data_IF_681069608212
#
_entry.id   IF_681069608212
#
_cell.length_a   1.000
_cell.length_b   1.000
_cell.length_c   1.000
_cell.angle_alpha   90.00
_cell.angle_beta   90.00
_cell.angle_gamma   90.00
#
_symmetry.space_group_name_H-M   'P 1'
#
loop_
_entity.id
_entity.type
_entity.pdbx_description
1 polymer ?
#
# COMPACT_ATOMS: atom_id res chain seq x y z
N UNK A 1 7.51 1.94 -30.50
CA UNK A 1 7.10 0.69 -29.22
C UNK A 1 8.04 -0.29 -29.35
N UNK A 2 8.54 -1.12 -29.82
CA UNK A 2 9.26 -1.78 -30.31
C UNK A 2 10.46 -2.20 -29.94
N UNK A 3 11.18 -1.23 -29.48
CA UNK A 3 12.65 -1.34 -29.00
C UNK A 3 12.51 -1.84 -27.24
N UNK A 4 11.51 -1.38 -26.59
CA UNK A 4 11.59 -1.74 -25.16
C UNK A 4 11.52 -3.87 -25.20
N UNK A 5 10.64 -4.24 -25.72
CA UNK A 5 11.12 -5.98 -25.75
C UNK A 5 12.58 -6.65 -26.08
N UNK A 6 13.13 -5.65 -26.87
CA UNK A 6 14.36 -6.44 -27.08
C UNK A 6 15.80 -6.43 -26.01
N UNK A 7 15.60 -5.09 -25.28
CA UNK A 7 15.68 -5.07 -23.85
C UNK A 7 15.68 -5.76 -22.72
N UNK A 8 14.61 -6.73 -22.93
CA UNK A 8 14.19 -7.62 -21.67
C UNK A 8 14.62 -8.95 -22.04
N UNK A 9 14.84 -9.51 -22.94
CA UNK A 9 15.50 -10.67 -24.04
C UNK A 9 16.56 -10.69 -23.25
N UNK A 10 17.27 -9.57 -23.28
CA UNK A 10 18.99 -9.88 -23.41
C UNK A 10 19.91 -9.74 -21.87
N UNK A 11 18.46 -9.06 -20.65
CA UNK A 11 18.94 -10.20 -19.49
C UNK A 11 18.14 -10.98 -18.87
N UNK A 12 18.07 -11.97 -19.85
CA UNK A 12 18.14 -13.18 -19.38
C UNK A 12 18.62 -14.36 -19.39
N UNK A 13 20.17 -14.28 -19.69
CA UNK A 13 21.16 -15.02 -20.23
C UNK A 13 21.98 -15.13 -18.97
N UNK A 14 21.23 -15.48 -17.20
CA UNK A 14 21.71 -16.30 -16.70
C UNK A 14 22.26 -17.70 -16.95
N UNK A 15 24.09 -17.76 -17.73
CA UNK A 15 24.32 -18.92 -17.42
C UNK A 15 24.52 -19.61 -16.13
N UNK A 16 23.62 -20.48 -15.60
CA UNK A 16 24.14 -21.27 -14.65
C UNK A 16 24.24 -22.46 -15.17
N UNK A 17 25.49 -22.58 -15.34
CA UNK A 17 26.29 -23.71 -14.59
C UNK A 17 26.40 -24.53 -13.63
N UNK A 18 25.43 -24.64 -12.91
CA UNK A 18 25.64 -25.29 -11.97
C UNK A 18 24.82 -26.51 -11.69
N UNK A 19 25.15 -28.05 -11.25
CA UNK A 19 24.21 -28.89 -11.12
C UNK A 19 23.50 -28.99 -10.31
N UNK A 20 22.16 -28.52 -10.90
CA UNK A 20 20.91 -28.45 -10.04
C UNK A 20 20.71 -29.80 -10.16
N UNK A 21 20.81 -30.47 -9.03
CA UNK A 21 19.87 -31.38 -7.82
C UNK A 21 18.60 -30.64 -7.96
N UNK A 22 17.46 -31.34 -7.72
CA UNK A 22 16.02 -30.52 -8.31
C UNK A 22 15.77 -29.70 -6.66
N UNK A 23 15.85 -28.47 -6.60
CA UNK A 23 15.83 -27.58 -5.80
C UNK A 23 14.89 -27.89 -4.44
N UNK A 24 15.02 -28.11 -3.78
CA UNK A 24 14.29 -29.04 -2.46
C UNK A 24 13.67 -27.51 -2.52
N UNK A 25 11.96 -27.70 -2.14
CA UNK A 25 11.14 -26.69 -2.04
C UNK A 25 11.69 -26.38 -0.16
N UNK A 26 12.04 -24.93 -0.33
CA UNK A 26 12.29 -24.43 1.08
C UNK A 26 11.27 -23.30 2.01
N UNK A 27 10.52 -23.86 2.10
CA UNK A 27 8.94 -23.24 2.94
C UNK A 27 10.05 -21.87 3.79
N UNK A 28 10.64 -21.80 4.56
CA UNK A 28 10.98 -20.71 5.55
C UNK A 28 11.49 -19.68 4.35
N UNK A 29 12.10 -20.09 3.24
CA UNK A 29 12.93 -18.76 2.20
C UNK A 29 11.37 -18.21 2.00
N UNK A 30 10.25 -19.18 1.66
CA UNK A 30 9.52 -18.62 1.19
C UNK A 30 8.60 -17.81 2.14
N UNK A 31 8.37 -17.96 3.67
CA UNK A 31 7.96 -17.32 4.69
C UNK A 31 8.59 -16.11 4.92
N UNK A 32 10.12 -16.12 5.10
CA UNK A 32 10.78 -14.71 5.02
C UNK A 32 10.38 -13.74 4.25
N UNK A 33 10.17 -14.08 3.07
CA UNK A 33 9.76 -13.47 2.09
C UNK A 33 8.41 -12.87 2.15
N UNK A 34 7.06 -13.75 2.86
CA UNK A 34 5.99 -13.07 3.09
C UNK A 34 5.93 -12.51 4.09
N UNK A 35 7.07 -12.22 4.99
CA UNK A 35 7.10 -11.37 6.60
C UNK A 35 7.75 -10.27 5.84
N UNK A 36 8.65 -10.14 4.67
CA UNK A 36 9.30 -9.02 4.64
C UNK A 36 8.45 -8.46 3.84
N UNK A 37 7.77 -9.00 2.45
CA UNK A 37 6.36 -7.80 2.11
C UNK A 37 5.42 -7.44 3.16
N UNK A 38 5.06 -8.29 4.07
CA UNK A 38 3.93 -7.68 5.16
C UNK A 38 4.77 -6.42 5.96
N UNK A 39 5.93 -6.52 6.24
CA UNK A 39 6.74 -5.20 6.53
C UNK A 39 6.89 -3.85 6.22
N UNK A 40 6.73 -4.45 4.54
CA UNK A 40 6.77 -3.41 3.76
C UNK A 40 5.13 -2.90 3.67
N UNK A 41 3.97 -3.34 3.86
CA UNK A 41 3.13 -2.74 3.87
C UNK A 41 2.82 -2.36 5.14
N UNK A 42 3.19 -2.50 6.59
CA UNK A 42 3.43 -2.15 7.51
C UNK A 42 3.66 -0.88 7.50
N UNK A 43 5.22 -0.81 7.05
CA UNK A 43 5.95 0.54 6.57
C UNK A 43 4.71 1.98 5.52
N UNK A 44 4.55 1.54 4.54
CA UNK A 44 3.87 1.94 3.79
C UNK A 44 2.39 2.83 4.80
N UNK A 45 1.91 1.78 5.86
CA UNK A 45 0.77 2.47 6.43
C UNK A 45 1.09 3.46 7.30
N UNK A 46 2.10 3.07 7.92
CA UNK A 46 2.68 3.94 9.07
C UNK A 46 3.16 5.60 8.09
N UNK A 47 3.92 5.46 7.23
CA UNK A 47 3.95 7.05 6.52
C UNK A 47 2.70 7.35 6.18
N UNK A 48 1.70 6.38 5.65
CA UNK A 48 0.12 7.18 5.33
C UNK A 48 -0.24 7.69 6.57
N UNK A 49 -0.36 7.19 7.62
CA UNK A 49 -1.02 7.50 8.83
C UNK A 49 -0.39 8.85 9.53
N UNK A 50 1.07 8.53 9.00
CA UNK A 50 1.74 10.37 9.67
C UNK A 50 1.56 11.37 8.53
N UNK A 51 1.03 11.26 7.47
CA UNK A 51 1.33 11.81 6.13
C UNK A 51 -0.36 12.65 6.14
N UNK A 52 -1.55 11.56 6.67
CA UNK A 52 -3.11 12.26 7.20
C UNK A 52 -3.08 13.33 8.81
N UNK A 53 -2.45 12.74 9.85
CA UNK A 53 -1.67 13.24 10.75
C UNK A 53 -1.14 14.75 10.87
N UNK A 54 -0.21 14.84 9.88
CA UNK A 54 0.41 16.14 9.22
C UNK A 54 -0.12 16.65 8.51
N UNK A 55 -1.06 16.20 7.70
CA UNK A 55 -2.22 16.93 6.90
C UNK A 55 -3.32 17.81 7.67
N UNK A 56 -4.10 16.57 8.44
CA UNK A 56 -4.85 17.75 9.69
C UNK A 56 -3.97 18.83 10.47
N UNK A 57 -3.01 18.54 11.33
CA UNK A 57 -2.43 19.58 11.94
C UNK A 57 -1.90 21.20 10.55
N UNK A 58 -1.68 20.90 9.77
CA UNK A 58 -1.28 21.72 8.91
C UNK A 58 -2.38 22.60 8.24
N UNK A 59 -3.57 21.97 8.15
CA UNK A 59 -5.19 22.37 7.56
C UNK A 59 -5.83 23.33 8.90
N UNK A 60 -5.05 23.06 10.12
CA UNK A 60 -5.80 23.46 11.70
C UNK A 60 -5.13 24.97 11.40
N UNK A 61 -3.96 24.84 10.78
CA UNK A 61 -2.70 26.08 10.69
C UNK A 61 -3.58 27.17 9.98
N UNK A 62 -3.88 26.44 8.44
CA UNK A 62 -4.17 27.34 7.41
C UNK A 62 -5.59 28.02 7.85
N UNK A 63 -6.01 27.38 8.55
CA UNK A 63 -7.45 27.93 8.87
C UNK A 63 -7.47 29.17 10.02
N UNK A 64 -6.15 29.25 10.83
CA UNK A 64 -5.97 29.86 12.23
C UNK A 64 -5.73 30.88 11.10
N UNK A 65 -4.74 31.17 10.00
CA UNK A 65 -4.37 31.97 9.14
C UNK A 65 -5.16 32.88 8.39
N UNK A 66 -6.24 32.09 7.64
CA UNK A 66 -7.15 32.84 7.03
C UNK A 66 -8.31 33.19 7.77
N UNK A 67 -8.71 32.93 9.03
CA UNK A 67 -9.72 33.71 9.77
C UNK A 67 -9.28 35.02 10.53
N UNK A 68 -7.94 34.90 10.48
CA UNK A 68 -7.18 36.06 10.68
C UNK A 68 -7.28 37.19 10.32
N UNK A 69 -7.56 37.19 8.86
CA UNK A 69 -7.51 38.16 8.31
C UNK A 69 -8.77 39.07 8.05
N UNK A 70 -8.63 40.34 7.88
CA UNK A 70 -9.80 41.05 8.12
C UNK A 70 -10.02 41.47 6.55
N UNK A 71 -9.32 41.74 5.65
CA UNK A 71 -8.97 42.53 4.19
C UNK A 71 -7.93 41.40 3.34
N UNK A 72 -7.80 40.25 3.53
CA UNK A 72 -6.85 39.76 2.77
C UNK A 72 -7.26 40.29 1.08
N UNK A 73 -5.45 40.71 0.59
CA UNK A 73 -4.99 40.61 -0.81
C UNK A 73 -5.20 39.80 -1.77
N UNK A 74 -6.09 39.27 -2.93
CA UNK A 74 -6.35 38.64 -4.03
C UNK A 74 -5.85 37.39 -4.12
N UNK A 75 -4.13 38.04 -4.26
CA UNK A 75 -3.29 36.79 -4.09
C UNK A 75 -2.88 35.82 -3.21
N UNK A 76 -3.10 36.05 -1.85
CA UNK A 76 -3.15 35.53 -0.41
C UNK A 76 -4.47 34.37 -0.48
N UNK A 77 -5.22 34.83 -0.93
CA UNK A 77 -6.72 34.31 -1.10
C UNK A 77 -6.30 32.88 -2.28
N UNK A 78 -5.25 33.37 -3.51
CA UNK A 78 -5.37 32.14 -4.57
C UNK A 78 -4.36 31.35 -3.59
N UNK A 79 -3.35 31.70 -3.19
CA UNK A 79 -2.26 30.73 -2.31
C UNK A 79 -2.60 29.78 -1.04
N UNK A 80 -3.84 30.50 -0.56
CA UNK A 80 -4.57 29.82 0.60
C UNK A 80 -5.23 28.49 -0.13
N UNK A 81 -6.25 29.18 -1.07
CA UNK A 81 -7.34 28.26 -2.00
C UNK A 81 -6.47 26.82 -2.27
N UNK A 82 -5.22 27.58 -3.02
CA UNK A 82 -3.90 26.45 -3.64
C UNK A 82 -3.49 25.53 -2.62
N UNK A 83 -3.29 25.76 -1.59
CA UNK A 83 -3.02 25.25 -0.07
C UNK A 83 -4.07 24.48 0.76
N UNK A 84 -4.56 25.13 0.56
CA UNK A 84 -6.62 24.23 1.07
C UNK A 84 -6.15 23.16 0.10
N UNK A 85 -6.66 23.21 -1.23
CA UNK A 85 -6.69 21.89 -2.39
C UNK A 85 -5.40 21.39 -2.18
N UNK A 86 -4.28 21.33 -2.16
CA UNK A 86 -3.13 20.37 -1.57
C UNK A 86 -3.45 19.64 -0.25
N UNK A 87 -3.84 20.03 0.70
CA UNK A 87 -4.05 19.30 1.76
C UNK A 87 -5.07 18.48 1.52
N UNK A 88 -6.39 19.04 0.90
CA UNK A 88 -7.45 18.13 0.60
C UNK A 88 -6.95 16.90 0.09
N UNK A 89 -6.30 17.22 -1.24
CA UNK A 89 -5.49 15.87 -1.98
C UNK A 89 -4.81 14.97 -0.68
N UNK A 90 -4.32 15.55 -0.68
CA UNK A 90 -3.04 14.67 0.36
C UNK A 90 -3.98 13.99 1.33
N UNK A 91 -5.05 14.23 2.37
CA UNK A 91 -6.10 13.83 3.05
C UNK A 91 -6.69 12.70 2.41
N UNK A 92 -6.89 13.28 1.13
CA UNK A 92 -8.12 11.97 0.37
C UNK A 92 -7.07 11.08 -0.18
N UNK A 93 -6.15 11.18 -0.70
CA UNK A 93 -4.87 10.15 -0.89
C UNK A 93 -4.53 8.96 -0.11
N UNK A 94 -4.40 10.04 0.75
CA UNK A 94 -3.51 8.85 2.74
C UNK A 94 -5.08 8.38 2.71
N UNK A 95 -6.11 8.67 2.90
CA UNK A 95 -7.53 8.20 3.02
C UNK A 95 -7.81 7.04 2.30
N UNK A 96 -7.70 6.99 0.63
CA UNK A 96 -7.35 6.10 -0.30
C UNK A 96 -6.31 5.00 0.25
N UNK A 97 -4.70 5.48 0.53
CA UNK A 97 -4.23 4.36 1.01
C UNK A 97 -4.45 3.65 2.10
N UNK A 98 -4.99 4.00 3.16
CA UNK A 98 -5.52 3.38 4.15
C UNK A 98 -6.92 2.46 4.29
N UNK A 99 -7.58 2.79 2.89
CA UNK A 99 -8.82 2.07 3.02
C UNK A 99 -8.59 0.67 2.67
N UNK A 100 -9.08 -0.73 3.26
CA UNK A 100 -8.65 -1.99 2.82
C UNK A 100 -9.31 -2.70 0.90
N UNK A 101 -8.55 -2.82 0.49
CA UNK A 101 -8.39 -2.96 -0.83
C UNK A 101 -9.69 -3.55 -1.56
N UNK A 102 -9.95 -4.56 -0.63
CA UNK A 102 -11.48 -5.31 -1.35
C UNK A 102 -12.56 -4.50 -1.03
N UNK A 103 -12.94 -3.22 -0.34
CA UNK A 103 -14.28 -2.82 -0.43
C UNK A 103 -14.21 -1.82 -2.14
N UNK A 104 -12.99 -0.99 -2.07
CA UNK A 104 -13.03 0.05 -3.29
C UNK A 104 -12.94 -0.72 -4.28
N UNK A 105 -12.59 -2.00 -4.50
CA UNK A 105 -12.78 -2.86 -5.75
C UNK A 105 -14.26 -4.13 -5.61
N UNK A 106 -14.48 -4.17 -4.70
CA UNK A 106 -15.66 -4.64 -4.75
C UNK A 106 -17.15 -4.24 -5.49
N UNK A 107 -16.98 -2.94 -5.88
CA UNK A 107 -18.12 -2.26 -6.72
C UNK A 107 -17.75 -2.42 -8.31
N UNK A 108 -16.48 -3.05 -9.11
CA UNK A 108 -15.70 -2.83 -10.19
C UNK A 108 -15.48 -4.08 -10.55
N UNK A 109 -15.12 -5.24 -9.69
CA UNK A 109 -14.93 -6.48 -10.37
C UNK A 109 -15.31 -7.55 -9.43
N UNK A 110 -17.02 -7.93 -9.42
CA UNK A 110 -18.00 -8.53 -8.76
C UNK A 110 -17.46 -10.26 -9.18
N UNK A 111 -16.79 -10.37 -10.16
CA UNK A 111 -17.28 -11.85 -10.98
C UNK A 111 -15.37 -11.93 -11.63
N UNK A 112 -14.16 -11.86 -11.43
CA UNK A 112 -13.23 -12.59 -11.71
C UNK A 112 -12.09 -13.15 -10.85
N UNK A 113 -12.28 -14.29 -10.30
CA UNK A 113 -10.44 -14.71 -10.28
C UNK A 113 -10.01 -14.90 -8.94
N UNK A 114 -10.33 -14.51 -7.65
CA UNK A 114 -9.39 -14.54 -6.72
C UNK A 114 -10.34 -15.31 -5.42
N UNK A 115 -11.10 -16.08 -5.93
CA UNK A 115 -11.15 -17.77 -4.77
C UNK A 115 -9.83 -17.96 -4.63
N UNK A 116 -9.31 -17.04 -4.08
CA UNK A 116 -7.75 -18.09 -3.83
C UNK A 116 -7.76 -18.98 -2.09
N UNK A 117 -7.83 -19.79 -2.72
CA UNK A 117 -7.77 -21.39 -1.60
C UNK A 117 -6.37 -21.53 -0.99
N UNK A 118 -6.33 -20.20 -0.72
CA UNK A 118 -5.08 -20.65 0.43
C UNK A 118 -5.46 -20.76 2.01
N UNK A 119 -5.53 -22.12 2.85
CA UNK A 119 -5.80 -22.70 3.96
C UNK A 119 -5.02 -21.63 4.99
N UNK A 120 -3.87 -21.08 4.60
CA UNK A 120 -3.42 -19.89 5.78
C UNK A 120 -3.52 -18.54 5.38
N UNK A 121 -5.18 -18.05 4.34
CA UNK A 121 -5.65 -16.59 4.51
C UNK A 121 -6.79 -16.97 5.08
N UNK A 122 -6.94 -15.77 6.40
CA UNK A 122 -7.61 -16.08 7.56
C UNK A 122 -9.30 -15.79 7.24
N UNK A 123 -8.99 -14.76 6.03
CA UNK A 123 -10.79 -14.58 5.57
C UNK A 123 -11.10 -16.10 4.67
N UNK A 124 -10.35 -16.51 4.20
CA UNK A 124 -10.94 -18.01 4.20
C UNK A 124 -11.07 -18.94 5.16
N UNK A 125 -10.27 -19.41 6.27
CA UNK A 125 -10.18 -20.33 7.41
C UNK A 125 -11.74 -19.59 7.88
N UNK A 126 -12.16 -18.33 8.17
CA UNK A 126 -13.49 -17.54 8.40
C UNK A 126 -14.54 -17.57 7.64
N UNK A 127 -14.56 -17.97 6.59
CA UNK A 127 -15.64 -18.58 5.23
C UNK A 127 -15.60 -19.93 5.51
N UNK A 128 -14.82 -21.05 5.21
CA UNK A 128 -14.76 -21.94 5.05
C UNK A 128 -14.73 -23.14 5.93
N UNK A 129 -14.06 -22.57 7.11
CA UNK A 129 -13.84 -23.16 8.50
C UNK A 129 -15.03 -22.70 9.39
N UNK A 130 -16.32 -23.10 9.78
CA UNK A 130 -17.10 -22.82 10.80
C UNK A 130 -16.48 -22.52 12.57
N UNK A 131 -17.26 -21.42 13.42
CA UNK A 131 -16.76 -21.33 15.14
C UNK A 131 -16.43 -22.64 14.94
N UNK A 132 -16.99 -23.97 14.92
CA UNK A 132 -16.62 -25.20 15.54
C UNK A 132 -15.94 -26.07 15.13
N UNK A 133 -15.59 -25.65 13.99
CA UNK A 133 -14.68 -26.26 13.27
C UNK A 133 -13.32 -26.49 13.18
N UNK A 134 -12.42 -26.17 14.11
CA UNK A 134 -11.01 -26.66 14.40
C UNK A 134 -10.20 -27.83 14.38
N UNK A 135 -11.02 -28.81 14.34
CA UNK A 135 -10.75 -29.87 14.04
C UNK A 135 -9.87 -30.19 12.38
N UNK A 136 -10.94 -29.75 11.66
CA UNK A 136 -10.69 -29.89 10.02
C UNK A 136 -9.92 -28.80 9.68
N UNK A 137 -10.06 -27.83 9.81
CA UNK A 137 -8.85 -26.83 9.98
C UNK A 137 -6.96 -27.12 9.71
N UNK A 138 -7.10 -27.79 11.81
CA UNK A 138 -5.86 -28.75 11.81
C UNK A 138 -5.45 -29.45 11.04
N UNK A 139 -6.37 -30.60 10.37
CA UNK A 139 -6.40 -31.38 9.45
C UNK A 139 -5.63 -30.97 8.21
N UNK A 140 -6.68 -29.59 7.63
CA UNK A 140 -6.58 -29.26 6.56
C UNK A 140 -4.88 -29.18 6.71
N UNK A 141 -4.46 -28.48 8.07
CA UNK A 141 -3.05 -27.89 7.95
C UNK A 141 -1.63 -28.07 8.19
N UNK A 142 -2.82 -29.68 8.95
CA UNK A 142 -1.09 -30.73 8.90
C UNK A 142 -1.00 -31.47 7.20
N UNK A 143 -1.87 -31.76 6.46
CA UNK A 143 -1.68 -32.16 5.47
C UNK A 143 -0.92 -31.00 4.67
N UNK A 144 -1.28 -30.03 4.87
CA UNK A 144 -0.44 -28.80 3.95
C UNK A 144 0.76 -28.68 4.49
N UNK A 145 1.41 -28.52 5.55
CA UNK A 145 3.08 -28.69 6.33
C UNK A 145 3.33 -29.80 6.05
N UNK A 146 2.92 -31.04 5.93
CA UNK A 146 3.15 -32.65 5.27
C UNK A 146 3.78 -32.46 4.37
N UNK A 147 3.97 -31.49 3.20
CA UNK A 147 4.12 -31.46 1.65
C UNK A 147 4.91 -29.81 1.66
N UNK A 148 6.30 -29.62 1.55
CA UNK A 148 6.94 -28.73 1.63
C UNK A 148 6.77 -28.28 0.19
N UNK A 149 6.82 -29.02 -0.54
CA UNK A 149 6.31 -28.56 -2.17
C UNK A 149 5.02 -27.50 -2.30
N UNK A 150 3.66 -28.17 -1.63
CA UNK A 150 2.41 -27.43 -1.71
C UNK A 150 2.55 -25.94 -0.80
N UNK A 151 3.23 -26.17 0.37
CA UNK A 151 3.05 -25.27 1.16
C UNK A 151 4.12 -24.04 0.72
N UNK A 152 5.32 -24.69 -0.05
CA UNK A 152 6.46 -22.75 -0.56
C UNK A 152 4.97 -22.74 -1.47
N UNK A 153 4.69 -23.73 -2.24
CA UNK A 153 3.52 -22.69 -3.51
C UNK A 153 2.72 -21.97 -2.93
N UNK A 154 2.01 -22.46 -1.74
CA UNK A 154 0.52 -21.41 -0.92
C UNK A 154 1.75 -20.11 -0.68
N UNK A 155 3.14 -20.36 0.29
CA UNK A 155 3.33 -19.18 0.69
C UNK A 155 3.61 -18.02 -0.70
N UNK A 156 3.98 -18.76 -1.80
CA UNK A 156 5.27 -18.07 -2.75
C UNK A 156 3.45 -16.92 -3.52
N UNK A 157 2.50 -18.02 -3.40
CA UNK A 157 1.10 -17.02 -4.14
C UNK A 157 1.10 -16.23 -3.08
N UNK A 158 0.66 -16.22 -2.06
CA UNK A 158 0.34 -15.27 -1.00
C UNK A 158 1.56 -14.02 -1.01
N UNK A 159 3.01 -14.34 -0.89
CA UNK A 159 3.77 -13.06 -0.89
C UNK A 159 3.50 -12.25 -2.26
N UNK A 160 3.24 -12.89 -3.32
CA UNK A 160 3.11 -12.32 -4.69
C UNK A 160 1.67 -11.44 -4.68
N UNK A 161 0.55 -12.39 -3.98
CA UNK A 161 -0.76 -11.34 -3.78
C UNK A 161 -0.58 -10.11 -3.02
N UNK A 162 -0.04 -10.07 -1.65
CA UNK A 162 0.49 -8.91 -1.28
C UNK A 162 1.48 -7.49 -1.33
N UNK A 163 2.26 -8.55 -2.28
CA UNK A 163 3.21 -7.81 -2.83
C UNK A 163 2.65 -6.78 -4.20
N UNK A 164 1.82 -7.25 -4.82
CA UNK A 164 0.69 -6.47 -5.65
C UNK A 164 0.18 -5.45 -4.51
N UNK A 165 -0.63 -5.59 -3.72
CA UNK A 165 -1.34 -4.48 -2.35
C UNK A 165 0.01 -3.88 -1.82
N UNK A 166 0.96 -3.93 -1.66
CA UNK A 166 2.20 -3.24 -0.84
C UNK A 166 2.52 -2.46 -2.25
N UNK A 167 2.51 -2.71 -3.57
CA UNK A 167 3.35 -1.35 -4.57
C UNK A 167 1.98 -0.84 -5.13
N UNK A 168 0.57 -0.74 -4.82
CA UNK A 168 -0.62 -0.04 -4.76
C UNK A 168 -0.41 0.74 -3.45
N UNK A 169 -0.39 0.61 -2.42
CA UNK A 169 0.22 1.07 -1.03
C UNK A 169 0.93 2.13 -0.77
N UNK A 170 2.07 1.69 -1.71
CA UNK A 170 3.36 2.31 -2.03
C UNK A 170 2.93 3.47 -2.93
N UNK A 171 2.39 3.58 -3.90
CA UNK A 171 2.29 4.60 -4.88
C UNK A 171 1.29 5.79 -4.47
N UNK A 172 0.19 5.44 -3.52
CA UNK A 172 -0.10 6.28 -2.74
C UNK A 172 0.10 7.29 -1.65
N UNK A 173 0.57 6.19 -0.66
CA UNK A 173 1.40 7.10 0.29
C UNK A 173 2.43 8.07 -0.51
N UNK A 174 3.03 7.40 -1.61
CA UNK A 174 4.21 8.19 -2.15
C UNK A 174 3.62 9.62 -2.53
N UNK A 175 2.00 9.05 -3.64
CA UNK A 175 1.18 10.54 -3.73
C UNK A 175 1.13 11.86 -2.98
N UNK A 176 0.42 10.42 -1.79
CA UNK A 176 -0.22 12.04 -0.53
C UNK A 176 1.34 12.85 -0.29
N UNK A 177 2.49 11.84 -0.02
CA UNK A 177 3.44 12.49 0.59
C UNK A 177 3.86 13.91 -0.17
N UNK A 178 4.11 13.89 -1.55
CA UNK A 178 4.15 14.34 -2.52
C UNK A 178 3.49 15.83 -2.42
N UNK A 179 1.80 15.34 -2.26
CA UNK A 179 0.98 16.27 -2.11
C UNK A 179 1.32 17.36 -0.75
N UNK A 180 1.41 16.54 0.50
CA UNK A 180 1.56 17.37 1.83
C UNK A 180 3.04 18.43 1.40
N UNK A 181 3.87 18.09 1.01
CA UNK A 181 5.32 19.11 0.28
C UNK A 181 4.60 19.91 -0.01
N UNK A 182 4.27 20.04 -1.44
CA UNK A 182 3.59 21.01 -1.83
C UNK A 182 2.56 21.78 -0.96
N UNK A 183 1.70 21.60 -0.26
CA UNK A 183 0.81 21.94 0.90
C UNK A 183 1.44 22.73 1.79
N UNK A 184 2.58 22.31 2.46
CA UNK A 184 3.56 22.71 3.31
C UNK A 184 4.32 24.07 2.98
N UNK A 185 5.04 24.00 1.68
CA UNK A 185 5.48 25.27 0.87
C UNK A 185 4.20 26.15 0.62
N UNK A 186 3.41 26.07 0.41
CA UNK A 186 2.30 26.71 0.27
C UNK A 186 1.89 27.69 1.30
N UNK A 187 2.05 26.92 2.56
CA UNK A 187 1.48 27.21 3.97
C UNK A 187 2.51 28.33 4.37
N UNK A 188 4.11 27.49 4.55
CA UNK A 188 5.04 28.34 4.79
C UNK A 188 5.37 29.83 4.06
N UNK A 189 4.35 29.86 2.45
CA UNK A 189 4.61 31.03 2.12
C UNK A 189 3.32 31.79 2.53
N UNK A 190 2.13 31.76 2.99
CA UNK A 190 0.95 32.03 3.48
C UNK A 190 1.53 32.48 5.35
N UNK A 191 2.15 31.86 5.46
CA UNK A 191 2.66 32.29 6.92
C UNK A 191 3.67 33.73 6.77
N UNK A 192 4.60 33.47 6.02
CA UNK A 192 5.30 34.08 5.76
C UNK A 192 4.92 35.66 5.47
N UNK A 193 4.03 35.48 4.64
CA UNK A 193 3.49 36.77 4.01
C UNK A 193 2.78 37.15 4.77
N UNK A 194 1.82 36.83 5.43
CA UNK A 194 0.80 37.10 6.50
C UNK A 194 1.73 37.98 7.78
N UNK A 195 2.68 37.65 8.13
CA UNK A 195 3.73 37.95 9.00
C UNK A 195 4.58 39.20 9.12
N UNK A 196 4.15 40.55 7.60
CA UNK A 196 4.87 41.10 7.25
C UNK A 196 4.20 41.79 6.33
N UNK A 197 2.30 41.24 6.61
CA UNK A 197 1.22 42.34 6.06
C UNK A 197 0.92 43.07 7.77
#
# INVERSE_FOLDING_TARGET
MRHRRANQQAKLTWTSTDDTEPNEPQPEHAWKTLQLVNDWIRHAEAKTAATLAATGVSSGVLYNLAIGQHEPEIWLVIIEAGCGVALAIAALVALLALLPRLQLIRGKRSQQETSIKSLLYFENIAKHFGKNDGSSYSASLQALTGDSQLLTDDIARQAHANAQVARWKYGLANAAIIALGIALILLGTTAATVAVS
#
